data_IF_565917172687
#
_entry.id   IF_565917172687
#
_cell.length_a   1.000
_cell.length_b   1.000
_cell.length_c   1.000
_cell.angle_alpha   90.00
_cell.angle_beta   90.00
_cell.angle_gamma   90.00
#
_symmetry.space_group_name_H-M   'P 1'
#
loop_
_entity.id
_entity.type
_entity.pdbx_description
1 polymer ?
#
# COMPACT_ATOMS: atom_id res chain seq x y z
N UNK A 1 -29.51 3.17 11.47
CA UNK A 1 -28.49 1.77 11.74
C UNK A 1 -27.49 2.56 12.16
N UNK A 2 -27.23 2.20 13.58
CA UNK A 2 -26.31 2.53 14.10
C UNK A 2 -24.67 2.10 14.62
N UNK A 3 -24.12 3.04 13.90
CA UNK A 3 -22.53 2.69 13.63
C UNK A 3 -21.60 3.33 14.68
N UNK A 4 -20.74 2.66 15.16
CA UNK A 4 -19.69 3.49 16.06
C UNK A 4 -18.78 3.37 15.08
N UNK A 5 -17.77 4.51 14.91
CA UNK A 5 -16.74 4.84 13.87
C UNK A 5 -15.70 4.91 15.00
N UNK A 6 -14.40 4.44 14.60
CA UNK A 6 -13.01 5.34 15.38
C UNK A 6 -12.11 5.31 14.00
N UNK A 7 -11.52 6.78 14.17
CA UNK A 7 -10.10 6.59 13.16
C UNK A 7 -9.39 7.28 13.42
N UNK A 8 -8.13 7.05 12.81
CA UNK A 8 -7.15 8.16 13.47
C UNK A 8 -5.96 7.74 11.78
N UNK A 9 -4.56 8.68 11.48
CA UNK A 9 -4.19 8.52 10.27
C UNK A 9 -2.93 9.75 10.97
N UNK A 10 -1.79 9.21 10.32
CA UNK A 10 -0.32 10.25 10.48
C UNK A 10 0.79 9.97 9.07
N UNK A 11 1.31 10.51 8.98
CA UNK A 11 2.56 10.56 8.39
C UNK A 11 4.07 10.89 9.29
N UNK A 12 4.92 10.28 8.92
CA UNK A 12 6.15 10.11 9.49
C UNK A 12 7.35 10.04 8.05
N UNK A 13 7.99 10.75 8.09
CA UNK A 13 8.03 12.20 8.38
C UNK A 13 7.09 13.04 7.67
N UNK A 14 6.41 14.50 8.31
CA UNK A 14 5.43 14.90 8.03
C UNK A 14 5.92 16.12 7.15
N UNK A 15 5.47 16.20 5.72
CA UNK A 15 4.89 15.48 4.60
C UNK A 15 6.55 14.30 4.49
N UNK A 16 5.42 13.01 4.43
CA UNK A 16 5.97 11.93 4.16
C UNK A 16 5.17 10.61 4.10
N UNK A 17 5.87 9.59 4.31
CA UNK A 17 4.97 8.26 4.43
C UNK A 17 4.03 8.26 5.36
N UNK A 18 2.37 8.24 4.64
CA UNK A 18 1.48 7.98 5.98
C UNK A 18 0.52 7.16 5.81
N UNK A 19 -0.24 6.66 7.21
CA UNK A 19 -0.84 5.56 7.35
C UNK A 19 -2.49 6.17 7.66
N UNK A 20 -3.13 5.11 7.18
CA UNK A 20 -4.57 5.70 7.93
C UNK A 20 -5.04 4.26 8.85
N UNK A 21 -6.23 4.35 9.43
CA UNK A 21 -7.37 3.20 9.67
C UNK A 21 -8.35 3.55 9.98
N UNK A 22 -9.48 2.83 9.77
CA UNK A 22 -10.87 2.87 10.53
C UNK A 22 -11.03 1.80 11.03
N UNK A 23 -11.92 1.91 12.16
CA UNK A 23 -12.97 0.82 13.05
C UNK A 23 -14.48 0.95 12.79
N UNK A 24 -14.79 0.16 12.39
CA UNK A 24 -16.45 0.17 12.28
C UNK A 24 -16.88 -0.77 12.86
N UNK A 25 -17.95 -0.16 13.76
CA UNK A 25 -19.16 -1.48 14.85
C UNK A 25 -20.20 -1.22 14.32
N UNK A 26 -20.97 -2.54 13.90
CA UNK A 26 -22.40 -2.25 13.99
C UNK A 26 -22.58 -3.50 14.89
N UNK A 27 -23.59 -3.98 15.89
CA UNK A 27 -24.06 -4.66 16.66
C UNK A 27 -22.42 -5.25 17.30
N UNK A 28 -22.37 -6.70 17.08
CA UNK A 28 -21.44 -7.77 16.96
C UNK A 28 -20.63 -7.86 16.18
N UNK A 29 -20.86 -7.27 15.09
CA UNK A 29 -19.98 -6.62 14.14
C UNK A 29 -18.57 -5.74 13.80
N UNK A 30 -17.80 -5.94 13.71
CA UNK A 30 -16.44 -5.05 13.16
C UNK A 30 -15.68 -5.46 12.19
N UNK A 31 -15.36 -4.54 11.58
CA UNK A 31 -14.44 -3.95 10.57
C UNK A 31 -13.47 -3.08 10.14
N UNK A 32 -12.40 -3.83 10.25
CA UNK A 32 -11.16 -3.00 10.53
C UNK A 32 -10.71 -2.16 8.74
N UNK A 33 -10.09 -1.11 8.45
CA UNK A 33 -9.65 -0.35 7.52
C UNK A 33 -8.90 -0.06 7.24
N UNK A 34 -7.73 -0.29 6.69
CA UNK A 34 -6.42 0.51 6.57
C UNK A 34 -5.95 1.22 5.20
N UNK A 35 -5.24 2.08 5.00
CA UNK A 35 -4.69 2.89 4.00
C UNK A 35 -3.09 3.23 4.25
N UNK A 36 -3.04 3.18 2.79
CA UNK A 36 -1.16 4.24 3.02
C UNK A 36 -0.86 5.01 1.95
N UNK A 37 -0.04 5.95 2.31
CA UNK A 37 0.26 6.93 0.92
C UNK A 37 1.59 7.23 0.74
N UNK A 38 2.68 6.98 0.03
CA UNK A 38 4.11 7.22 0.31
C UNK A 38 4.48 9.07 0.35
N UNK A 39 3.64 9.49 0.42
CA UNK A 39 4.27 11.07 0.33
C UNK A 39 2.90 11.97 0.87
N UNK A 40 2.24 12.36 2.23
CA UNK A 40 1.29 12.83 2.63
C UNK A 40 1.73 13.26 3.97
N UNK A 41 0.74 14.22 4.34
CA UNK A 41 0.61 14.77 5.75
C UNK A 41 -0.16 14.00 7.23
N UNK A 42 -0.05 14.61 8.32
CA UNK A 42 -0.95 13.98 8.99
C UNK A 42 -2.33 14.51 8.53
N UNK A 43 -2.35 15.73 8.46
CA UNK A 43 -4.16 15.78 8.10
C UNK A 43 -4.72 14.96 6.87
N UNK A 44 -3.88 14.99 6.09
CA UNK A 44 -4.42 14.07 4.91
C UNK A 44 -4.45 12.82 5.22
N UNK A 45 -3.78 11.99 6.42
CA UNK A 45 -4.42 10.79 6.47
C UNK A 45 -5.35 10.50 7.21
N UNK A 46 -5.76 11.65 8.24
CA UNK A 46 -6.99 11.80 8.83
C UNK A 46 -7.94 11.70 8.30
N UNK A 47 -8.22 12.85 7.22
CA UNK A 47 -9.31 12.98 6.46
C UNK A 47 -9.53 11.87 5.47
N UNK A 48 -8.47 11.22 5.09
CA UNK A 48 -8.50 9.68 4.29
C UNK A 48 -8.81 8.50 4.99
N UNK A 49 -9.02 8.80 6.23
CA UNK A 49 -9.61 7.32 7.51
C UNK A 49 -10.90 7.82 7.19
N UNK A 50 -11.00 8.98 7.15
CA UNK A 50 -12.85 9.66 7.55
C UNK A 50 -13.41 9.09 6.18
N UNK A 51 -13.13 9.49 5.36
CA UNK A 51 -13.43 9.33 3.11
C UNK A 51 -13.92 8.17 3.48
N UNK A 52 -12.64 6.92 4.09
CA UNK A 52 -12.54 5.32 3.69
C UNK A 52 -13.38 4.55 4.84
N UNK A 53 -13.82 5.58 6.17
CA UNK A 53 -14.98 5.08 6.76
C UNK A 53 -16.29 4.73 6.31
N UNK A 54 -16.66 6.04 5.76
CA UNK A 54 -18.11 6.82 5.49
C UNK A 54 -18.22 6.44 4.39
N UNK A 55 -17.35 5.82 3.38
CA UNK A 55 -17.80 4.99 1.65
C UNK A 55 -17.51 3.67 2.31
N UNK A 56 -17.66 3.15 3.13
CA UNK A 56 -17.76 1.56 4.18
C UNK A 56 -19.24 1.25 4.31
N UNK A 57 -20.00 2.50 4.42
CA UNK A 57 -21.42 2.23 4.93
C UNK A 57 -22.55 2.08 3.31
N UNK A 58 -22.87 1.30 3.35
CA UNK A 58 -23.60 1.00 1.80
C UNK A 58 -25.08 1.77 1.89
N UNK A 59 -25.17 2.52 2.96
CA UNK A 59 -26.75 3.09 3.37
C UNK A 59 -26.52 4.06 4.00
N UNK A 60 -27.73 5.44 4.64
CA UNK A 60 -27.81 6.04 5.28
C UNK A 60 -27.62 5.77 6.68
N UNK A 61 -26.80 6.16 7.62
CA UNK A 61 -26.89 5.77 8.97
C UNK A 61 -26.88 6.77 10.27
N UNK A 62 -26.78 6.19 11.44
CA UNK A 62 -26.44 7.30 12.80
C UNK A 62 -25.59 6.49 12.88
N UNK A 63 -24.19 8.28 13.15
CA UNK A 63 -23.08 7.39 13.43
C UNK A 63 -22.55 7.89 14.73
N UNK A 64 -21.68 7.39 15.19
CA UNK A 64 -20.93 7.81 16.59
C UNK A 64 -19.52 8.10 16.10
N UNK A 65 -19.19 8.81 15.62
CA UNK A 65 -17.97 8.86 14.86
C UNK A 65 -16.46 9.81 16.22
N UNK A 66 -15.75 8.99 16.41
CA UNK A 66 -14.57 9.43 17.49
C UNK A 66 -13.29 9.61 16.40
N UNK A 67 -12.60 10.40 16.82
CA UNK A 67 -11.52 10.86 15.96
C UNK A 67 -10.66 11.95 17.16
N UNK A 68 -8.94 11.98 17.42
CA UNK A 68 -8.27 12.60 18.22
C UNK A 68 -8.18 13.75 17.03
N UNK A 69 -8.22 13.75 15.60
CA UNK A 69 -7.55 15.03 14.88
C UNK A 69 -8.71 16.47 15.00
N UNK A 70 -8.35 16.68 15.71
CA UNK A 70 -8.20 18.28 15.87
C UNK A 70 -8.49 19.29 14.29
N UNK A 71 -7.93 19.27 13.21
CA UNK A 71 -8.19 19.15 12.02
C UNK A 71 -9.64 19.12 11.49
N UNK A 72 -9.87 17.84 11.38
CA UNK A 72 -11.02 16.96 10.81
C UNK A 72 -12.18 17.52 12.30
N UNK A 73 -12.32 17.38 13.18
CA UNK A 73 -12.91 18.27 14.21
C UNK A 73 -13.71 19.40 13.47
N UNK A 74 -12.30 20.31 13.44
CA UNK A 74 -13.02 21.99 13.19
C UNK A 74 -13.26 22.17 11.90
N UNK A 75 -12.92 21.35 10.98
CA UNK A 75 -13.15 21.27 9.47
C UNK A 75 -14.81 21.22 8.98
N UNK A 76 -15.32 20.10 10.15
CA UNK A 76 -16.63 19.65 10.26
C UNK A 76 -17.72 20.64 10.65
N UNK A 77 -17.10 21.04 12.11
CA UNK A 77 -18.32 21.54 12.80
C UNK A 77 -17.93 22.94 12.35
N UNK A 78 -16.87 24.02 11.98
CA UNK A 78 -16.97 25.32 11.72
C UNK A 78 -16.44 26.28 10.82
N UNK A 79 -15.85 25.00 9.79
CA UNK A 79 -15.48 25.56 8.17
C UNK A 79 -15.90 25.19 6.76
N UNK A 80 -16.59 23.58 7.01
CA UNK A 80 -17.17 23.10 5.95
C UNK A 80 -18.04 23.73 5.26
N UNK A 81 -19.16 24.20 5.90
CA UNK A 81 -20.04 24.58 5.47
C UNK A 81 -19.95 26.18 4.25
N UNK A 82 -18.80 26.86 5.28
CA UNK A 82 -18.74 28.25 4.78
C UNK A 82 -17.92 27.78 3.32
N UNK A 83 -16.67 26.44 3.77
CA UNK A 83 -15.92 26.42 2.34
C UNK A 83 -16.76 25.88 1.08
N UNK A 84 -18.05 24.54 1.63
CA UNK A 84 -19.04 24.50 0.11
C UNK A 84 -19.57 25.75 0.00
N UNK A 85 -20.17 26.69 0.19
CA UNK A 85 -20.52 27.55 -0.27
C UNK A 85 -19.67 28.35 -0.76
N UNK A 86 -18.77 28.68 -0.68
CA UNK A 86 -17.73 29.47 -1.45
C UNK A 86 -16.77 28.58 -2.49
N UNK A 87 -17.23 27.84 -2.82
CA UNK A 87 -16.80 26.47 -3.88
C UNK A 87 -15.55 26.83 -3.56
N UNK A 88 -14.88 26.12 -2.37
CA UNK A 88 -13.48 25.45 -1.71
C UNK A 88 -12.70 26.69 -1.93
N UNK A 89 -13.05 27.72 -1.83
CA UNK A 89 -11.77 28.59 -2.17
C UNK A 89 -11.86 29.32 -0.48
N UNK A 90 -10.94 30.12 -0.17
CA UNK A 90 -10.41 31.23 0.71
C UNK A 90 -9.25 32.08 0.03
N UNK A 91 -10.14 33.60 0.26
CA UNK A 91 -8.76 34.73 -0.76
C UNK A 91 -8.26 33.93 -1.91
N UNK A 92 -9.31 33.71 -2.87
CA UNK A 92 -8.68 33.51 -4.54
C UNK A 92 -8.27 32.16 -4.46
N UNK A 93 -7.60 31.51 -3.53
CA UNK A 93 -7.09 29.92 -3.29
C UNK A 93 -7.85 28.97 -3.13
N UNK A 94 -7.64 27.62 -3.73
CA UNK A 94 -8.39 26.30 -2.82
C UNK A 94 -7.97 26.21 -1.73
N UNK A 95 -8.63 25.92 -0.61
CA UNK A 95 -8.42 25.53 0.83
C UNK A 95 -7.76 24.53 1.09
N UNK A 96 -6.63 24.61 1.60
CA UNK A 96 -6.18 23.16 1.91
C UNK A 96 -6.66 22.22 2.35
N UNK A 97 -5.93 21.02 1.49
CA UNK A 97 -6.82 19.71 1.05
C UNK A 97 -8.36 19.83 0.68
N UNK A 98 -8.45 20.63 0.01
CA UNK A 98 -10.04 20.81 -0.94
C UNK A 98 -10.20 19.71 -1.80
N UNK A 99 -9.27 18.95 -2.47
CA UNK A 99 -9.46 17.72 -2.82
C UNK A 99 -10.27 16.88 -1.82
N UNK A 100 -9.99 16.50 -0.92
CA UNK A 100 -10.44 15.56 0.59
C UNK A 100 -11.54 15.98 1.37
N UNK A 101 -11.76 17.17 1.23
CA UNK A 101 -12.61 18.13 1.81
C UNK A 101 -13.97 18.00 0.59
N UNK A 102 -13.33 18.12 -0.79
CA UNK A 102 -14.84 17.63 -1.65
C UNK A 102 -15.09 16.45 -1.29
N UNK A 103 -14.60 15.23 -1.52
CA UNK A 103 -14.68 13.94 -1.58
C UNK A 103 -15.45 13.36 -0.14
N UNK A 104 -15.20 14.22 0.65
CA UNK A 104 -15.94 13.62 2.43
C UNK A 104 -17.01 14.78 2.45
N UNK A 105 -17.61 15.84 2.36
CA UNK A 105 -18.54 16.21 2.36
C UNK A 105 -19.66 15.67 1.89
N UNK A 106 -19.69 15.25 0.53
CA UNK A 106 -20.76 14.52 -0.11
C UNK A 106 -21.35 13.39 0.71
N UNK A 107 -20.26 12.70 1.59
CA UNK A 107 -20.38 11.38 2.19
C UNK A 107 -20.97 11.95 3.97
N UNK A 108 -20.54 12.93 4.55
CA UNK A 108 -20.91 13.51 5.88
C UNK A 108 -22.84 13.51 5.79
N UNK A 109 -22.96 14.65 4.29
CA UNK A 109 -24.55 14.51 4.24
C UNK A 109 -25.44 13.17 4.26
N UNK A 110 -24.70 12.45 3.58
CA UNK A 110 -25.80 11.05 3.70
C UNK A 110 -26.21 10.28 5.10
N UNK A 111 -25.45 10.64 6.14
CA UNK A 111 -25.49 10.27 7.36
C UNK A 111 -25.83 11.24 8.31
N UNK A 112 -26.37 10.69 9.66
CA UNK A 112 -26.53 11.82 10.89
C UNK A 112 -25.43 11.53 11.44
N UNK A 113 -24.30 12.15 11.64
CA UNK A 113 -23.04 11.79 12.60
C UNK A 113 -23.12 12.74 13.86
N UNK A 114 -22.93 12.42 14.58
CA UNK A 114 -22.64 12.55 16.19
C UNK A 114 -20.97 12.38 15.87
N UNK A 115 -20.03 13.73 16.27
CA UNK A 115 -18.66 13.80 16.26
C UNK A 115 -18.60 13.70 17.43
N UNK A 116 -17.38 13.04 17.81
CA UNK A 116 -16.90 13.14 19.28
C UNK A 116 -15.46 13.05 18.93
N UNK A 117 -14.86 14.45 19.51
CA UNK A 117 -13.87 14.75 19.78
C UNK A 117 -13.00 13.95 21.26
N UNK A 118 -11.95 12.63 21.10
CA UNK A 118 -11.17 12.15 22.01
C UNK A 118 -10.15 12.69 22.10
N UNK A 119 -9.09 13.01 23.02
CA UNK A 119 -7.46 13.53 23.20
C UNK A 119 -7.25 12.05 22.82
N UNK A 120 -5.58 12.30 21.99
CA UNK A 120 -4.72 11.19 21.36
C UNK A 120 -4.43 10.56 22.59
N UNK A 121 -4.41 9.16 22.52
CA UNK A 121 -3.25 8.69 23.82
C UNK A 121 -4.42 8.59 25.16
N UNK A 122 -5.19 8.59 25.13
CA UNK A 122 -6.07 8.79 26.72
C UNK A 122 -6.77 7.60 27.12
N UNK A 123 -6.37 6.73 26.52
CA UNK A 123 -6.88 5.11 26.92
C UNK A 123 -8.07 4.57 26.88
N UNK A 124 -8.60 5.03 25.27
CA UNK A 124 -9.23 4.59 24.89
C UNK A 124 -9.09 3.15 24.00
N UNK A 125 -9.31 2.14 24.17
CA UNK A 125 -8.64 0.94 23.27
C UNK A 125 -8.95 0.94 22.02
N UNK A 126 -10.08 1.43 20.96
CA UNK A 126 -10.77 1.48 19.73
C UNK A 126 -9.50 2.97 19.37
N UNK A 127 -9.42 3.86 19.66
CA UNK A 127 -8.12 4.77 19.47
C UNK A 127 -7.16 4.34 19.55
N UNK A 128 -6.26 3.93 20.59
CA UNK A 128 -5.00 3.00 20.25
C UNK A 128 -5.17 1.97 19.22
N UNK A 129 -5.74 1.00 18.93
CA UNK A 129 -6.02 0.02 17.95
C UNK A 129 -6.45 0.83 16.26
N UNK A 130 -6.63 2.16 16.51
CA UNK A 130 -6.43 2.81 15.53
C UNK A 130 -5.27 3.83 15.10
N UNK A 131 -5.12 3.54 15.90
CA UNK A 131 -3.31 4.40 15.96
C UNK A 131 -2.45 3.23 15.73
N UNK A 132 -2.64 2.74 16.14
CA UNK A 132 -1.70 0.72 15.89
C UNK A 132 -1.65 0.42 14.84
N UNK A 133 -3.23 0.26 14.11
CA UNK A 133 -3.46 0.00 12.85
C UNK A 133 -2.74 1.09 11.58
N UNK A 134 -3.11 2.50 11.76
CA UNK A 134 -2.64 3.39 11.28
C UNK A 134 -0.82 3.26 11.26
N UNK A 135 0.12 3.13 11.84
CA UNK A 135 1.04 3.12 12.10
C UNK A 135 1.84 1.63 11.06
N UNK A 136 0.59 0.47 11.61
CA UNK A 136 0.81 -0.93 11.05
C UNK A 136 1.31 -0.34 9.36
N UNK A 137 0.06 0.34 8.99
CA UNK A 137 -0.24 0.49 7.58
C UNK A 137 0.87 1.12 6.73
N UNK A 138 1.26 2.56 7.52
CA UNK A 138 2.29 3.41 7.35
C UNK A 138 3.70 2.32 7.35
N UNK A 139 4.01 1.69 7.79
CA UNK A 139 5.33 0.97 7.85
C UNK A 139 5.03 -0.49 6.66
N UNK A 140 4.32 -0.61 5.75
CA UNK A 140 3.93 -1.47 4.73
C UNK A 140 4.53 -0.31 3.44
N UNK A 141 4.92 0.71 3.66
CA UNK A 141 5.88 1.14 2.70
C UNK A 141 7.10 1.77 3.26
N UNK A 142 8.68 0.65 2.35
CA UNK A 142 10.14 1.27 2.93
C UNK A 142 10.55 2.75 3.01
N UNK A 143 10.34 3.53 4.43
CA UNK A 143 10.85 4.83 3.70
C UNK A 143 12.16 5.05 3.16
N UNK A 144 12.71 6.48 2.19
CA UNK A 144 13.17 6.72 1.08
C UNK A 144 14.66 6.53 1.99
N UNK A 145 14.88 7.16 3.22
CA UNK A 145 16.07 6.88 3.90
C UNK A 145 16.40 5.67 4.16
N UNK A 146 15.80 5.11 4.08
CA UNK A 146 16.04 3.28 4.06
C UNK A 146 16.76 2.63 3.27
N UNK A 147 17.08 3.74 1.48
CA UNK A 147 17.54 3.10 0.22
C UNK A 147 19.05 3.69 0.40
N UNK A 148 19.81 2.37 0.34
CA UNK A 148 21.35 2.32 0.36
C UNK A 148 21.52 2.72 -0.98
N UNK A 149 21.94 3.99 -1.47
CA UNK A 149 22.54 4.48 -2.68
C UNK A 149 23.78 3.54 -3.32
N UNK A 150 24.38 3.07 -2.09
CA UNK A 150 26.17 2.07 -2.41
C UNK A 150 25.90 0.94 -2.70
N UNK A 151 24.45 0.15 -2.69
CA UNK A 151 24.05 -1.09 -2.79
C UNK A 151 22.87 -1.22 -3.97
N UNK A 152 23.75 -2.04 -4.88
CA UNK A 152 22.56 -2.25 -6.04
C UNK A 152 20.96 -2.68 -6.12
N UNK A 153 20.37 -1.63 -6.68
CA UNK A 153 19.08 -1.95 -6.78
C UNK A 153 18.64 -2.85 -7.50
N UNK A 154 17.70 -3.73 -7.46
CA UNK A 154 17.03 -4.41 -8.26
C UNK A 154 15.68 -3.67 -8.52
N UNK A 155 14.99 -3.50 -9.59
CA UNK A 155 13.34 -2.88 -9.61
C UNK A 155 13.04 -4.03 -10.24
N UNK A 156 11.61 -4.71 -9.75
CA UNK A 156 11.35 -5.31 -10.34
C UNK A 156 9.45 -4.93 -10.94
N UNK A 157 8.82 -5.47 -11.26
CA UNK A 157 7.55 -5.29 -12.43
C UNK A 157 6.97 -6.10 -13.17
N UNK A 158 5.68 -6.50 -12.79
CA UNK A 158 4.90 -7.59 -14.17
C UNK A 158 3.68 -6.58 -14.86
N UNK A 159 3.58 -7.13 -15.91
CA UNK A 159 2.12 -7.14 -16.43
C UNK A 159 1.17 -8.25 -16.68
N UNK A 160 -0.25 -8.20 -17.07
CA UNK A 160 -0.88 -9.38 -17.39
C UNK A 160 -2.35 -8.63 -17.91
N UNK A 161 -2.41 -9.42 -19.09
CA UNK A 161 -3.66 -9.29 -19.83
C UNK A 161 -4.19 -10.34 -19.67
N UNK A 162 -5.29 -9.97 -18.36
CA UNK A 162 -6.20 -11.02 -17.77
C UNK A 162 -5.03 -11.76 -16.24
N UNK A 163 -5.82 -12.44 -15.93
CA UNK A 163 -5.09 -13.38 -14.44
C UNK A 163 -5.87 -14.53 -14.03
N UNK A 164 -5.55 -15.38 -15.18
CA UNK A 164 -4.62 -15.60 -16.00
C UNK A 164 -4.72 -14.93 -17.29
N UNK A 165 -3.91 -14.86 -17.98
CA UNK A 165 -3.80 -14.35 -19.15
C UNK A 165 -2.32 -14.69 -19.90
N UNK A 166 -2.01 -13.78 -20.78
CA UNK A 166 -0.41 -13.19 -21.46
C UNK A 166 -0.01 -12.43 -20.23
N UNK A 167 1.30 -12.73 -20.13
CA UNK A 167 1.44 -11.85 -18.57
C UNK A 167 2.93 -11.45 -19.35
N UNK A 168 3.82 -10.17 -18.39
CA UNK A 168 5.11 -10.15 -19.17
C UNK A 168 5.76 -9.61 -17.55
N UNK A 169 7.24 -9.66 -17.78
CA UNK A 169 7.68 -9.31 -16.83
C UNK A 169 9.61 -8.47 -17.16
N UNK A 170 9.15 -7.74 -15.86
CA UNK A 170 10.45 -6.24 -16.12
C UNK A 170 11.29 -6.31 -15.39
N UNK A 171 12.29 -6.46 -15.35
CA UNK A 171 13.40 -6.41 -14.25
C UNK A 171 14.77 -4.96 -14.52
N UNK A 172 14.93 -3.89 -13.51
CA UNK A 172 15.84 -3.20 -13.91
C UNK A 172 17.06 -3.68 -12.67
N UNK A 173 18.22 -3.57 -12.86
CA UNK A 173 19.07 -3.48 -12.39
C UNK A 173 19.97 -2.38 -12.51
N UNK A 174 20.16 -1.62 -11.23
CA UNK A 174 21.09 -0.35 -11.04
C UNK A 174 21.86 -0.59 -10.07
N UNK A 175 23.42 -0.45 -10.63
CA UNK A 175 25.09 -0.78 -10.24
C UNK A 175 25.81 0.64 -10.41
N UNK A 176 26.22 1.53 -8.89
CA UNK A 176 26.26 2.84 -9.44
C UNK A 176 26.27 3.32 -10.64
N UNK A 177 26.74 3.99 -11.51
CA UNK A 177 26.34 4.57 -12.89
C UNK A 177 26.16 3.75 -13.90
N UNK A 178 26.01 1.89 -13.79
CA UNK A 178 25.70 1.42 -14.43
C UNK A 178 24.31 0.61 -14.69
N UNK A 179 23.21 0.59 -15.75
CA UNK A 179 22.10 0.18 -15.72
C UNK A 179 21.62 -1.05 -16.50
N UNK A 180 21.27 -2.37 -15.70
CA UNK A 180 21.36 -3.19 -16.74
C UNK A 180 19.73 -3.98 -16.61
N UNK A 181 19.04 -4.27 -18.27
CA UNK A 181 17.77 -4.13 -18.05
C UNK A 181 17.33 -5.92 -18.79
N UNK A 182 16.61 -6.43 -17.95
CA UNK A 182 16.29 -7.82 -18.44
C UNK A 182 14.46 -8.19 -18.41
N UNK A 183 14.13 -8.70 -19.35
CA UNK A 183 12.59 -8.85 -19.89
C UNK A 183 11.76 -10.30 -19.80
N UNK A 184 11.10 -10.95 -20.03
CA UNK A 184 10.19 -11.87 -20.42
C UNK A 184 8.86 -11.73 -20.48
N UNK A 185 8.17 -13.22 -20.85
CA UNK A 185 6.93 -13.36 -21.19
C UNK A 185 6.53 -14.90 -20.85
N UNK A 186 4.88 -14.79 -21.34
CA UNK A 186 4.42 -15.88 -20.81
C UNK A 186 2.83 -15.73 -21.25
N UNK A 187 2.65 -17.11 -22.06
CA UNK A 187 0.86 -17.02 -22.64
C UNK A 187 -0.25 -16.95 -21.84
N UNK A 188 0.01 -17.76 -20.96
CA UNK A 188 -0.60 -18.01 -19.76
C UNK A 188 -0.38 -17.99 -18.43
N UNK A 189 -0.17 -16.71 -17.67
CA UNK A 189 0.38 -16.70 -16.12
C UNK A 189 -0.19 -15.85 -15.46
N UNK A 190 -0.02 -15.79 -14.15
CA UNK A 190 -0.34 -14.85 -13.50
C UNK A 190 0.47 -13.51 -13.05
N UNK A 191 0.31 -12.43 -12.50
CA UNK A 191 0.82 -11.06 -12.07
C UNK A 191 1.65 -11.51 -11.11
N UNK A 192 1.22 -12.25 -10.17
CA UNK A 192 2.39 -12.99 -9.02
C UNK A 192 3.11 -14.13 -9.53
N UNK A 193 2.79 -14.87 -10.39
CA UNK A 193 4.08 -15.33 -11.22
C UNK A 193 5.12 -14.81 -11.99
N UNK A 194 4.38 -13.44 -12.26
CA UNK A 194 5.11 -12.66 -13.46
C UNK A 194 6.37 -11.92 -12.56
N UNK A 195 5.43 -11.44 -11.50
CA UNK A 195 6.32 -10.19 -10.55
C UNK A 195 7.68 -11.51 -10.34
N UNK A 196 7.38 -12.96 -9.22
CA UNK A 196 7.80 -13.61 -8.45
C UNK A 196 9.59 -14.24 -9.85
N UNK A 197 9.24 -14.14 -11.25
CA UNK A 197 9.90 -14.71 -12.15
C UNK A 197 11.07 -13.18 -12.58
N UNK A 198 10.58 -12.03 -12.58
CA UNK A 198 11.36 -10.86 -12.31
C UNK A 198 12.65 -10.91 -11.67
N UNK A 199 12.06 -11.51 -10.19
CA UNK A 199 13.28 -11.50 -9.45
C UNK A 199 13.94 -12.19 -8.97
N UNK A 200 13.70 -13.43 -9.69
CA UNK A 200 14.84 -14.76 -9.74
C UNK A 200 15.77 -14.33 -11.30
N UNK A 201 15.49 -13.84 -12.42
CA UNK A 201 15.89 -13.47 -13.21
C UNK A 201 16.67 -12.25 -13.01
N UNK A 202 16.17 -11.25 -11.87
CA UNK A 202 16.97 -10.04 -11.96
C UNK A 202 17.99 -10.51 -10.79
N UNK A 203 17.91 -11.27 -9.95
CA UNK A 203 18.84 -11.70 -8.64
C UNK A 203 20.00 -12.36 -10.00
N UNK A 204 19.99 -13.02 -11.29
CA UNK A 204 20.99 -13.87 -11.76
C UNK A 204 21.53 -12.99 -12.30
N UNK A 205 21.12 -11.80 -12.70
CA UNK A 205 22.35 -10.76 -13.43
C UNK A 205 23.47 -10.55 -12.25
N UNK A 206 23.32 -10.52 -10.82
CA UNK A 206 24.24 -10.47 -9.49
C UNK A 206 25.02 -11.67 -9.78
N UNK A 207 26.58 -11.39 -9.48
CA UNK A 207 27.12 -12.52 -9.03
C UNK A 207 26.70 -13.06 -7.33
N UNK A 208 26.59 -14.20 -7.23
CA UNK A 208 26.38 -15.43 -5.97
C UNK A 208 27.74 -14.32 -5.24
N UNK A 209 26.71 -13.74 -3.88
CA UNK A 209 27.25 -13.38 -2.72
C UNK A 209 27.28 -11.69 -2.89
N UNK A 210 26.42 -11.19 -3.73
CA UNK A 210 26.36 -9.70 -4.04
C UNK A 210 25.23 -9.68 -2.65
N UNK A 211 25.56 -7.97 -2.18
CA UNK A 211 24.42 -7.27 -1.66
C UNK A 211 23.89 -6.65 -2.88
N UNK A 212 21.91 -7.04 -2.38
CA UNK A 212 20.99 -5.73 -3.38
C UNK A 212 19.91 -5.90 -2.53
N UNK A 213 19.24 -4.56 -3.25
CA UNK A 213 18.05 -4.17 -2.84
C UNK A 213 17.06 -4.46 -3.44
N UNK A 214 16.10 -4.83 -3.39
CA UNK A 214 14.80 -5.52 -4.14
C UNK A 214 13.45 -5.15 -3.98
N UNK A 215 13.61 -3.78 -5.07
CA UNK A 215 12.19 -3.35 -5.09
C UNK A 215 10.68 -3.75 -5.89
N UNK A 216 10.05 -3.86 -4.94
CA UNK A 216 8.48 -4.10 -5.36
C UNK A 216 7.47 -3.70 -4.81
N UNK A 217 6.66 -3.12 -6.23
CA UNK A 217 4.84 -2.40 -5.01
C UNK A 217 3.82 -4.18 -4.66
N UNK A 218 4.33 -5.16 -5.41
CA UNK A 218 3.80 -6.76 -4.96
C UNK A 218 3.75 -6.73 -3.83
N UNK A 219 2.35 -6.60 -2.76
CA UNK A 219 1.96 -6.91 -1.47
C UNK A 219 2.41 -8.47 -1.22
N UNK A 220 1.99 -9.21 -2.30
CA UNK A 220 1.93 -10.90 -2.51
C UNK A 220 3.53 -11.35 -2.13
N UNK A 221 4.49 -10.70 -3.14
CA UNK A 221 5.88 -10.76 -3.09
C UNK A 221 6.44 -10.72 -1.76
N UNK A 222 6.20 -9.13 -1.18
CA UNK A 222 6.89 -8.87 -0.23
C UNK A 222 6.51 -9.62 1.13
N UNK A 223 5.14 -9.41 1.08
CA UNK A 223 4.98 -10.36 2.69
C UNK A 223 5.04 -11.46 2.43
N UNK A 224 5.28 -12.10 1.09
CA UNK A 224 5.68 -13.78 0.84
C UNK A 224 7.13 -13.86 1.24
N UNK A 225 7.61 -13.22 1.50
CA UNK A 225 9.29 -13.35 1.63
C UNK A 225 9.94 -12.90 2.93
N UNK A 226 9.11 -11.55 2.99
CA UNK A 226 9.64 -11.31 4.66
C UNK A 226 8.15 -11.66 5.49
N UNK A 227 7.57 -12.12 5.46
CA UNK A 227 6.69 -12.81 6.67
C UNK A 227 6.32 -14.14 6.79
N UNK A 228 5.92 -14.58 5.45
CA UNK A 228 5.08 -16.14 5.34
C UNK A 228 6.08 -17.22 4.83
N UNK A 229 6.95 -16.62 4.02
CA UNK A 229 7.88 -18.17 3.91
C UNK A 229 8.79 -18.83 5.13
N UNK A 230 8.81 -18.00 6.25
CA UNK A 230 9.17 -18.99 7.50
C UNK A 230 8.42 -19.93 7.60
N UNK A 231 7.29 -19.60 7.50
CA UNK A 231 5.75 -20.73 8.30
C UNK A 231 5.99 -21.51 6.84
N UNK A 232 6.12 -21.63 6.02
CA UNK A 232 5.94 -22.35 4.58
C UNK A 232 6.86 -23.32 4.68
N UNK A 233 7.95 -22.87 4.69
CA UNK A 233 9.38 -23.95 4.73
C UNK A 233 8.98 -24.75 6.02
N UNK A 234 8.68 -24.24 7.06
CA UNK A 234 8.02 -25.54 8.49
C UNK A 234 7.22 -26.15 8.21
N UNK A 235 6.34 -25.56 7.37
CA UNK A 235 4.86 -26.66 6.65
C UNK A 235 5.50 -27.58 5.28
N UNK A 236 6.43 -27.28 4.81
CA UNK A 236 6.68 -28.47 3.69
C UNK A 236 5.78 -27.37 2.42
N UNK A 237 6.26 -26.30 2.28
CA UNK A 237 5.31 -25.38 1.38
C UNK A 237 3.31 -25.75 1.54
N UNK A 238 3.04 -26.75 2.55
CA UNK A 238 1.76 -26.36 2.19
C UNK A 238 1.21 -25.76 3.11
N UNK A 239 -0.10 -25.41 3.16
CA UNK A 239 -1.49 -24.90 3.94
C UNK A 239 -1.62 -25.54 4.66
N UNK A 240 -2.71 -25.03 5.51
CA UNK A 240 -3.54 -26.02 6.52
C UNK A 240 -4.48 -27.23 5.95
N UNK A 241 -4.96 -26.99 5.15
CA UNK A 241 -6.07 -27.83 4.35
C UNK A 241 -4.90 -29.09 3.69
N UNK A 242 -3.89 -28.80 4.16
CA UNK A 242 -2.30 -30.20 3.02
C UNK A 242 -2.52 -29.69 1.87
N UNK A 243 -3.05 -28.49 1.17
CA UNK A 243 -3.00 -28.22 -0.19
C UNK A 243 -1.16 -27.53 -0.32
N UNK A 244 -0.80 -27.65 -1.76
CA UNK A 244 0.48 -26.87 -2.09
C UNK A 244 0.26 -25.16 -1.43
N UNK A 245 1.21 -24.38 -1.23
CA UNK A 245 0.97 -23.01 -1.44
C UNK A 245 1.10 -22.04 -2.75
N UNK A 246 -0.37 -21.49 -2.95
CA UNK A 246 0.11 -20.67 -4.34
C UNK A 246 1.47 -20.51 -4.98
N UNK A 247 1.96 -20.97 -6.12
CA UNK A 247 3.13 -20.69 -6.62
C UNK A 247 4.10 -21.34 -5.89
N UNK A 248 4.35 -22.68 -5.15
CA UNK A 248 5.17 -22.80 -4.30
C UNK A 248 6.51 -23.60 -4.92
N UNK A 249 6.39 -23.69 -6.46
CA UNK A 249 7.46 -23.69 -7.41
C UNK A 249 8.82 -22.98 -7.52
N UNK A 250 7.59 -21.16 -7.45
CA UNK A 250 8.31 -19.96 -7.57
C UNK A 250 9.20 -19.68 -6.18
N UNK A 251 8.39 -20.19 -4.95
CA UNK A 251 8.59 -20.04 -3.92
C UNK A 251 10.03 -20.56 -3.68
N UNK A 252 10.17 -21.87 -3.36
CA UNK A 252 10.79 -22.79 -3.65
C UNK A 252 12.09 -22.24 -4.49
N UNK A 253 12.05 -21.95 -5.87
CA UNK A 253 12.92 -21.54 -6.25
C UNK A 253 13.84 -19.91 -6.24
N UNK A 254 13.14 -19.00 -5.73
CA UNK A 254 13.65 -17.92 -5.10
C UNK A 254 13.65 -18.14 -4.13
N UNK A 255 13.36 -18.76 -3.01
CA UNK A 255 14.15 -19.32 -1.65
C UNK A 255 15.19 -20.01 -1.30
N UNK A 256 15.87 -21.00 -2.01
CA UNK A 256 16.95 -21.32 -2.41
C UNK A 256 17.79 -20.30 -3.68
N UNK A 257 17.73 -19.63 -4.20
CA UNK A 257 18.52 -18.62 -4.88
C UNK A 257 18.63 -17.39 -4.06
N UNK A 258 17.45 -16.87 -3.14
CA UNK A 258 17.97 -15.40 -2.13
C UNK A 258 19.27 -16.27 -1.25
N UNK A 259 19.46 -17.19 -0.69
CA UNK A 259 20.16 -17.60 0.20
C UNK A 259 21.87 -17.27 -0.27
N UNK A 260 21.84 -16.92 -2.23
CA UNK A 260 22.82 -16.53 -2.40
C UNK A 260 23.52 -15.49 -2.24
N UNK A 261 22.77 -14.28 -1.47
CA UNK A 261 22.81 -13.28 -1.81
C UNK A 261 22.23 -12.41 -0.47
N UNK A 262 22.75 -11.36 0.14
CA UNK A 262 22.43 -10.59 0.91
C UNK A 262 21.13 -9.48 0.27
N UNK A 263 20.19 -10.05 0.73
CA UNK A 263 19.08 -9.22 0.21
C UNK A 263 17.94 -8.47 1.06
N UNK A 264 18.00 -7.37 0.20
CA UNK A 264 17.08 -5.96 1.47
C UNK A 264 16.14 -5.90 0.56
N UNK A 265 14.73 -6.38 1.07
CA UNK A 265 13.65 -6.11 0.85
C UNK A 265 13.25 -4.62 0.63
N UNK A 266 12.57 -3.78 -0.61
CA UNK A 266 12.06 -2.51 -0.38
C UNK A 266 10.37 -2.58 -0.57
N UNK A 267 9.44 -2.23 0.25
CA UNK A 267 8.21 -1.80 -0.41
C UNK A 267 8.08 -0.94 -1.10
N UNK A 268 8.16 -0.81 -2.42
CA UNK A 268 8.11 0.44 -3.06
C UNK A 268 6.37 0.63 -3.61
N UNK A 269 5.60 0.40 -2.53
CA UNK A 269 3.98 0.61 -2.96
C UNK A 269 3.44 2.18 -3.17
N UNK A 270 3.36 2.51 -4.32
CA UNK A 270 3.14 3.78 -4.53
C UNK A 270 4.36 4.91 -4.81
N UNK A 271 5.37 4.61 -4.48
CA UNK A 271 6.44 5.51 -4.47
C UNK A 271 6.83 5.81 -5.93
N UNK A 272 6.83 6.85 -6.89
CA UNK A 272 7.72 7.26 -8.11
C UNK A 272 9.08 7.20 -8.14
N UNK A 273 9.76 5.37 -8.50
CA UNK A 273 10.74 5.41 -8.88
C UNK A 273 11.03 5.40 -10.26
N UNK A 274 12.06 5.62 -10.51
CA UNK A 274 12.23 5.63 -11.91
C UNK A 274 13.07 4.47 -12.68
N UNK A 275 13.74 3.28 -11.82
CA UNK A 275 13.48 2.08 -12.09
C UNK A 275 12.58 1.12 -11.97
N UNK A 276 11.60 1.53 -11.10
CA UNK A 276 10.35 0.79 -11.60
C UNK A 276 8.87 1.27 -12.13
N UNK A 277 9.15 2.52 -12.50
CA UNK A 277 8.76 3.19 -14.15
C UNK A 277 9.13 2.35 -15.47
N UNK A 278 9.96 2.30 -15.57
CA UNK A 278 11.42 1.46 -16.41
C UNK A 278 11.11 -0.20 -16.27
N UNK A 279 11.48 -0.73 -15.50
CA UNK A 279 10.76 -2.31 -15.45
C UNK A 279 8.97 -2.32 -15.65
N UNK A 280 8.26 -1.45 -15.53
CA UNK A 280 7.08 -1.22 -15.61
C UNK A 280 6.67 -1.14 -17.14
N UNK A 281 7.71 -0.67 -17.93
CA UNK A 281 7.70 -0.40 -19.55
C UNK A 281 8.02 -2.02 -20.13
N UNK A 282 9.39 -2.21 -19.09
CA UNK A 282 9.70 -3.49 -19.95
C UNK A 282 8.75 -4.88 -19.75
N UNK A 283 8.27 -4.98 -18.88
CA UNK A 283 7.02 -5.73 -18.33
C UNK A 283 5.96 -5.85 -19.07
N UNK A 284 5.45 -4.44 -19.81
CA UNK A 284 3.81 -4.00 -20.66
C UNK A 284 4.56 -4.48 -22.16
N UNK A 285 5.37 -4.00 -22.35
CA UNK A 285 6.26 -4.71 -23.86
C UNK A 285 6.69 -6.27 -23.76
N UNK A 286 6.84 -6.87 -22.82
CA UNK A 286 6.94 -8.24 -23.33
C UNK A 286 5.95 -8.85 -23.28
N UNK A 287 4.58 -7.93 -22.45
CA UNK A 287 3.16 -8.75 -23.03
C UNK A 287 2.68 -8.28 -24.27
N UNK A 288 3.15 -7.22 -25.04
CA UNK A 288 2.81 -6.84 -26.39
C UNK A 288 3.11 -7.42 -27.32
N UNK A 289 4.51 -7.77 -27.16
CA UNK A 289 5.32 -9.05 -28.53
C UNK A 289 4.99 -10.30 -28.02
N UNK A 290 4.48 -10.67 -26.69
CA UNK A 290 3.69 -12.25 -26.65
C UNK A 290 2.62 -12.30 -27.47
N UNK A 291 1.64 -11.42 -27.66
CA UNK A 291 0.40 -11.38 -27.94
C UNK A 291 0.71 -10.83 -29.67
N UNK A 292 1.60 -10.39 -29.86
CA UNK A 292 1.72 -9.91 -31.63
C UNK A 292 2.72 -10.74 -32.32
N UNK A 293 3.34 -11.79 -31.50
CA UNK A 293 3.91 -12.98 -32.46
C UNK A 293 3.00 -14.18 -32.87
#
# INVERSE_FOLDING_TARGET
MDVIIYTDGGADPNPGIGGWAAILRFGQHEKALTGNEPQTTNNRMELQAAIGALQALKRPSTIQFYTDSEYLRKGITEWIEGWAANNWQKKGKPVQNADLWQKLWPLVKQHQIEWHWVKGHAGNEFNERVDRLARQARLEITPPDQIDETIPRLYVRSSCKGNPGPGGWGAVLEDGEETTQSSGSAPSTTNNRMEMTAVIEGLLLLPPGSAVQVFTTSDYLYQGITQWIRKWRQRNWLKKDGKPVANADLWQALDELSQNYAIRWINAKGQALQGLEEAGKLAAEAVRLEIGG
#
